data_IF_744128835450
#
_entry.id   IF_744128835450
#
_cell.length_a   1.000
_cell.length_b   1.000
_cell.length_c   1.000
_cell.angle_alpha   90.00
_cell.angle_beta   90.00
_cell.angle_gamma   90.00
#
_symmetry.space_group_name_H-M   'P 1'
#
loop_
_entity.id
_entity.type
_entity.pdbx_description
1 polymer ?
#
# COMPACT_ATOMS: atom_id res chain seq x y z
N UNK A 1 -4.12 -17.64 -21.71
CA UNK A 1 -2.97 -18.36 -21.39
C UNK A 1 -1.73 -17.17 -21.02
N UNK A 2 -1.58 -16.12 -21.45
CA UNK A 2 -0.61 -15.54 -21.39
C UNK A 2 -0.91 -14.16 -20.53
N UNK A 3 -2.07 -13.87 -20.13
CA UNK A 3 -2.49 -13.41 -19.06
C UNK A 3 -2.39 -14.10 -17.82
N UNK A 4 -2.96 -15.46 -17.90
CA UNK A 4 -2.33 -15.93 -16.22
C UNK A 4 -0.81 -16.37 -16.31
N UNK A 5 0.08 -16.93 -17.53
CA UNK A 5 1.39 -16.03 -17.48
C UNK A 5 2.24 -14.66 -16.54
N UNK A 6 1.57 -13.46 -17.21
CA UNK A 6 1.59 -12.41 -16.88
C UNK A 6 1.66 -12.74 -15.17
N UNK A 7 0.17 -13.15 -14.85
CA UNK A 7 -0.47 -13.11 -13.61
C UNK A 7 0.38 -14.27 -12.67
N UNK A 8 0.86 -15.28 -13.01
CA UNK A 8 1.97 -16.23 -12.17
C UNK A 8 3.34 -15.55 -11.66
N UNK A 9 3.83 -14.34 -12.94
CA UNK A 9 4.98 -13.68 -12.83
C UNK A 9 4.62 -12.51 -11.44
N UNK A 10 3.50 -11.58 -11.60
CA UNK A 10 2.77 -11.01 -10.86
C UNK A 10 2.36 -11.38 -9.32
N UNK A 11 2.56 -12.82 -9.21
CA UNK A 11 1.81 -13.22 -7.79
C UNK A 11 3.22 -13.55 -6.91
N UNK A 12 4.54 -13.07 -7.62
CA UNK A 12 5.59 -13.49 -6.85
C UNK A 12 6.59 -12.73 -7.07
N UNK A 13 6.51 -10.72 -7.06
CA UNK A 13 6.97 -10.09 -7.24
C UNK A 13 6.58 -8.64 -7.07
N UNK A 14 7.30 -7.99 -6.03
CA UNK A 14 6.54 -6.14 -6.49
C UNK A 14 7.50 -5.77 -7.69
N UNK A 15 7.45 -6.16 -9.08
CA UNK A 15 8.07 -6.04 -10.27
C UNK A 15 8.56 -4.35 -10.49
N UNK A 16 7.60 -3.56 -10.44
CA UNK A 16 7.99 -2.42 -10.54
C UNK A 16 9.68 -2.10 -10.02
N UNK A 17 9.83 -2.47 -8.76
CA UNK A 17 10.59 -2.38 -8.20
C UNK A 17 11.80 -3.36 -8.57
N UNK A 18 11.40 -4.87 -8.30
CA UNK A 18 12.29 -5.96 -8.75
C UNK A 18 13.00 -6.21 -10.03
N UNK A 19 12.47 -5.86 -11.51
CA UNK A 19 13.15 -6.10 -12.74
C UNK A 19 14.23 -5.12 -12.51
N UNK A 20 15.65 -5.35 -12.75
CA UNK A 20 16.62 -5.10 -13.29
C UNK A 20 16.96 -5.88 -14.51
N UNK A 21 16.23 -6.84 -15.03
CA UNK A 21 16.25 -7.96 -15.65
C UNK A 21 15.07 -8.30 -16.51
N UNK A 22 14.56 -7.54 -17.29
CA UNK A 22 13.65 -8.14 -18.44
C UNK A 22 13.86 -8.77 -19.20
N UNK A 23 12.97 -9.41 -20.18
CA UNK A 23 13.55 -9.98 -21.76
C UNK A 23 13.89 -9.15 -22.14
N UNK A 24 14.54 -7.68 -22.16
CA UNK A 24 15.21 -7.10 -22.93
C UNK A 24 16.49 -6.67 -21.52
N UNK A 25 17.74 -6.17 -22.21
CA UNK A 25 18.77 -6.20 -21.15
C UNK A 25 18.55 -4.37 -20.76
N UNK A 26 17.28 -4.26 -20.03
CA UNK A 26 17.89 -3.28 -19.12
C UNK A 26 18.52 -2.91 -17.68
N UNK A 27 19.54 -2.94 -17.81
CA UNK A 27 20.81 -2.49 -16.39
C UNK A 27 19.83 -1.18 -16.23
N UNK A 28 19.65 -1.69 -15.46
CA UNK A 28 19.24 -0.57 -13.70
C UNK A 28 20.50 -0.34 -12.89
N UNK A 29 20.88 0.61 -13.77
CA UNK A 29 21.74 1.55 -12.13
C UNK A 29 21.03 2.45 -11.42
N UNK A 30 20.55 1.71 -10.27
CA UNK A 30 20.34 2.69 -9.08
C UNK A 30 21.56 3.26 -8.58
N UNK A 31 21.37 4.45 -8.54
CA UNK A 31 22.46 5.21 -7.14
C UNK A 31 21.28 4.77 -6.19
N UNK A 32 22.54 4.08 -5.23
CA UNK A 32 21.91 3.83 -3.57
C UNK A 32 22.38 5.00 -3.23
N UNK A 33 21.03 5.80 -2.96
CA UNK A 33 20.95 6.56 -1.61
C UNK A 33 21.58 5.89 -0.85
N UNK A 34 22.37 6.29 0.21
CA UNK A 34 22.92 5.55 0.84
C UNK A 34 22.20 6.39 2.24
N UNK A 35 21.48 5.59 2.65
CA UNK A 35 20.35 6.11 4.22
C UNK A 35 21.40 6.72 5.53
N UNK A 36 22.46 6.68 5.48
CA UNK A 36 23.48 6.79 6.65
C UNK A 36 23.69 8.33 6.09
N UNK A 37 23.64 8.85 4.79
CA UNK A 37 24.17 10.17 4.22
C UNK A 37 23.19 10.94 3.58
N UNK A 38 22.01 10.50 3.23
CA UNK A 38 21.40 11.51 3.12
C UNK A 38 19.73 11.44 4.24
N UNK A 39 20.22 10.90 5.07
CA UNK A 39 18.83 10.81 6.11
C UNK A 39 19.81 11.33 7.90
N UNK A 40 21.12 11.70 7.68
CA UNK A 40 21.66 11.98 9.05
C UNK A 40 20.88 12.81 9.74
N UNK A 41 19.96 12.40 10.59
CA UNK A 41 19.11 13.75 11.10
C UNK A 41 17.89 14.26 10.93
N UNK A 42 17.82 13.25 9.78
CA UNK A 42 16.02 13.96 8.98
C UNK A 42 15.21 12.66 9.17
N UNK A 43 14.29 13.50 8.52
CA UNK A 43 13.07 12.53 9.15
C UNK A 43 12.39 12.01 7.57
N UNK A 44 12.14 11.08 6.88
CA UNK A 44 11.66 11.07 6.13
C UNK A 44 9.95 10.43 6.04
N UNK A 45 9.59 11.26 5.05
CA UNK A 45 7.90 11.93 4.27
C UNK A 45 7.81 10.84 3.22
N UNK A 46 7.44 9.71 3.29
CA UNK A 46 6.64 9.00 2.05
C UNK A 46 5.19 9.97 1.42
N UNK A 47 5.08 10.54 0.28
CA UNK A 47 3.99 11.04 0.10
C UNK A 47 3.09 10.44 -0.54
N UNK A 48 1.65 10.24 -0.69
CA UNK A 48 0.79 9.70 -1.54
C UNK A 48 0.40 10.27 -2.63
N UNK A 49 -0.17 9.95 -3.50
CA UNK A 49 -0.76 10.24 -4.97
C UNK A 49 -1.78 11.79 -4.76
N UNK A 50 -2.84 11.82 -3.27
CA UNK A 50 -3.54 12.74 -3.50
C UNK A 50 -2.88 13.95 -2.72
N UNK A 51 -2.28 13.96 -2.31
CA UNK A 51 -1.38 14.71 -1.78
C UNK A 51 -0.49 15.72 -2.87
N UNK A 52 0.21 14.94 -3.60
CA UNK A 52 0.82 15.61 -5.20
C UNK A 52 -0.21 16.54 -5.78
N UNK A 53 -1.22 15.82 -6.01
CA UNK A 53 -2.53 16.43 -6.86
C UNK A 53 -2.82 17.51 -6.19
N UNK A 54 -2.65 17.29 -4.72
CA UNK A 54 -3.69 18.80 -3.98
C UNK A 54 -2.14 19.80 -4.10
N UNK A 55 -0.95 19.12 -3.74
CA UNK A 55 0.08 19.97 -4.24
C UNK A 55 0.46 20.83 -5.40
N UNK A 56 -0.15 20.43 -6.62
CA UNK A 56 0.06 20.55 -7.91
C UNK A 56 -0.90 21.56 -8.22
N UNK A 57 -1.93 21.73 -7.42
CA UNK A 57 -3.29 22.51 -7.64
C UNK A 57 -2.85 24.18 -7.26
N UNK A 58 -3.01 25.02 -8.07
CA UNK A 58 -2.84 26.22 -8.21
C UNK A 58 -3.89 27.19 -6.65
N UNK A 59 -4.70 25.93 -6.52
CA UNK A 59 -6.00 26.32 -5.15
C UNK A 59 -5.07 26.43 -4.00
N UNK A 60 -4.28 25.03 -4.09
CA UNK A 60 -3.90 24.91 -2.91
C UNK A 60 -2.23 25.46 -2.49
N UNK A 61 -2.18 26.86 -2.28
CA UNK A 61 -1.27 27.63 -2.45
C UNK A 61 -0.67 27.55 -0.58
N UNK A 62 -1.18 27.13 0.56
CA UNK A 62 -1.18 26.77 1.70
C UNK A 62 -0.61 25.21 1.74
N UNK A 63 -0.82 24.26 1.50
CA UNK A 63 -0.06 23.42 1.56
C UNK A 63 0.93 23.29 0.80
N UNK A 64 1.00 23.47 -0.39
CA UNK A 64 2.78 24.29 -1.38
C UNK A 64 3.75 25.09 -0.38
N UNK A 65 2.96 26.16 0.26
CA UNK A 65 3.91 26.87 0.96
C UNK A 65 4.83 25.92 2.39
N UNK A 66 3.91 25.30 2.61
CA UNK A 66 4.17 24.25 4.33
C UNK A 66 4.69 23.09 3.59
N UNK A 67 4.92 22.13 2.50
CA UNK A 67 5.98 21.23 2.06
C UNK A 67 6.83 21.98 1.36
N UNK A 68 7.26 23.15 0.76
CA UNK A 68 8.24 23.92 0.22
C UNK A 68 9.44 23.93 1.88
N UNK A 69 8.83 24.94 2.66
CA UNK A 69 8.87 24.98 3.91
C UNK A 69 9.35 24.30 4.71
N UNK A 70 9.13 23.21 4.81
CA UNK A 70 9.21 21.89 5.48
C UNK A 70 10.70 21.18 4.78
N UNK A 71 10.46 21.27 3.07
CA UNK A 71 11.77 20.76 2.85
C UNK A 71 12.68 21.57 2.59
N UNK A 72 12.62 22.76 2.58
CA UNK A 72 13.83 24.19 2.92
C UNK A 72 14.42 24.06 4.46
N UNK A 73 13.40 23.42 5.33
CA UNK A 73 14.27 23.25 6.52
C UNK A 73 15.51 22.54 7.14
N UNK A 74 15.77 21.64 5.71
CA UNK A 74 16.61 20.49 5.82
C UNK A 74 16.34 19.41 6.78
N UNK A 75 15.03 19.34 7.91
CA UNK A 75 14.96 18.11 8.37
C UNK A 75 14.22 17.12 8.20
N UNK A 76 13.42 17.71 6.88
CA UNK A 76 12.77 16.42 5.88
C UNK A 76 12.89 16.13 4.91
N UNK A 77 13.12 15.11 4.73
CA UNK A 77 13.22 14.27 3.05
C UNK A 77 11.79 13.68 3.14
N UNK A 78 11.36 14.21 1.74
CA UNK A 78 10.35 13.52 1.26
C UNK A 78 10.96 12.42 -0.27
N UNK A 79 10.13 11.33 0.05
CA UNK A 79 10.16 10.39 -0.75
C UNK A 79 8.74 9.81 -1.47
N UNK A 80 9.16 9.04 -2.70
CA UNK A 80 7.87 8.58 -3.55
C UNK A 80 8.39 6.82 -3.35
N UNK A 81 7.54 6.17 -4.06
CA UNK A 81 7.84 5.17 -4.48
C UNK A 81 7.05 4.69 -6.27
N UNK A 82 7.54 3.97 -7.12
CA UNK A 82 7.04 3.94 -8.15
C UNK A 82 5.79 3.64 -8.98
N UNK A 83 5.15 3.53 -7.84
CA UNK A 83 3.47 3.58 -7.86
C UNK A 83 2.95 4.89 -7.85
N UNK A 84 3.71 6.10 -7.60
CA UNK A 84 3.19 7.16 -7.26
C UNK A 84 3.38 7.98 -8.81
N UNK A 85 4.20 7.56 -9.57
CA UNK A 85 4.07 8.01 -11.16
C UNK A 85 3.57 7.16 -11.74
N UNK A 86 3.06 5.66 -11.81
CA UNK A 86 2.51 4.97 -12.42
C UNK A 86 0.54 5.47 -12.29
N UNK A 87 0.48 6.35 -11.07
CA UNK A 87 -0.89 6.74 -11.08
C UNK A 87 -0.55 8.35 -11.32
N UNK A 88 0.41 8.98 -11.34
CA UNK A 88 0.53 10.04 -12.34
C UNK A 88 0.42 9.82 -13.80
N UNK A 89 0.72 8.36 -14.98
CA UNK A 89 0.21 8.21 -16.01
C UNK A 89 -0.65 7.82 -15.88
N UNK A 90 -1.84 7.47 -15.23
CA UNK A 90 -3.34 7.39 -15.56
C UNK A 90 -4.25 8.45 -15.44
N UNK A 91 -2.88 9.77 -15.45
CA UNK A 91 -3.86 11.08 -15.29
C UNK A 91 -3.86 11.52 -16.98
N UNK A 92 -4.36 13.11 -17.55
CA UNK A 92 -4.31 13.43 -18.19
C UNK A 92 -2.58 13.88 -18.78
N UNK A 93 -2.02 13.65 -20.20
CA UNK A 93 -0.79 13.73 -20.68
C UNK A 93 0.15 15.05 -19.78
N UNK A 94 -0.95 16.38 -19.98
CA UNK A 94 -0.47 17.62 -19.82
C UNK A 94 -0.17 17.79 -18.59
N UNK A 95 -1.11 16.81 -18.10
CA UNK A 95 -1.08 17.43 -16.22
C UNK A 95 0.06 16.29 -15.59
N UNK A 96 0.46 15.04 -16.29
CA UNK A 96 1.31 14.00 -15.96
C UNK A 96 2.54 14.58 -16.06
N UNK A 97 3.25 15.82 -17.35
CA UNK A 97 4.07 16.01 -17.53
C UNK A 97 4.79 17.63 -15.88
N UNK A 98 3.33 17.95 -15.80
CA UNK A 98 3.17 18.77 -14.28
C UNK A 98 3.29 18.20 -13.11
N UNK A 99 2.69 17.56 -13.00
CA UNK A 99 2.68 16.33 -11.88
C UNK A 99 4.37 15.55 -11.41
N UNK A 100 4.39 15.53 -12.56
CA UNK A 100 6.18 14.44 -12.26
C UNK A 100 7.50 16.00 -11.92
N UNK A 101 7.20 16.58 -12.47
CA UNK A 101 8.02 17.64 -12.04
C UNK A 101 7.89 18.33 -10.90
N UNK A 102 6.63 18.55 -10.34
CA UNK A 102 6.16 19.00 -9.13
C UNK A 102 6.61 17.60 -7.96
N UNK A 103 6.50 16.37 -8.54
CA UNK A 103 7.14 15.12 -7.72
C UNK A 103 8.88 15.14 -7.30
N UNK A 104 9.42 15.25 -8.27
CA UNK A 104 11.03 15.41 -8.58
C UNK A 104 11.39 16.57 -7.80
N UNK A 105 10.63 17.65 -7.86
CA UNK A 105 10.76 19.34 -7.60
C UNK A 105 10.49 18.82 -5.84
N UNK A 106 9.72 17.94 -5.49
CA UNK A 106 9.47 17.94 -3.65
C UNK A 106 10.48 16.81 -3.21
N UNK A 107 10.70 16.34 -4.03
CA UNK A 107 11.34 14.57 -3.87
C UNK A 107 12.78 14.72 -3.89
N UNK A 108 13.13 15.50 -4.85
CA UNK A 108 14.58 15.81 -4.93
C UNK A 108 15.30 14.08 -6.38
N UNK A 109 13.96 13.84 -6.39
CA UNK A 109 14.28 12.31 -7.40
C UNK A 109 14.50 10.64 -6.64
N UNK A 110 14.35 11.15 -4.96
CA UNK A 110 14.55 10.09 -4.11
C UNK A 110 13.38 9.56 -4.46
N UNK A 111 13.43 8.19 -4.08
CA UNK A 111 12.22 7.01 -3.97
C UNK A 111 12.68 5.95 -3.14
N UNK A 112 12.17 5.03 -2.95
CA UNK A 112 11.86 4.05 -2.24
C UNK A 112 11.38 2.76 -3.44
N UNK A 113 12.24 2.10 -3.21
CA UNK A 113 12.25 0.90 -4.21
C UNK A 113 13.28 -0.45 -3.73
N UNK A 114 12.18 -1.72 -3.87
CA UNK A 114 12.89 -2.93 -4.17
C UNK A 114 14.21 -3.42 -4.72
N UNK A 115 15.11 -3.17 -4.02
CA UNK A 115 16.36 -3.46 -4.92
C UNK A 115 17.07 -4.84 -4.14
N UNK A 116 17.24 -5.58 -5.11
CA UNK A 116 17.77 -7.32 -4.42
C UNK A 116 17.33 -7.41 -3.05
N UNK A 117 15.83 -7.70 -3.10
CA UNK A 117 14.86 -8.28 -2.16
C UNK A 117 14.77 -7.44 -0.67
N UNK A 118 16.00 -5.97 -0.86
CA UNK A 118 15.62 -5.37 0.08
C UNK A 118 14.80 -4.10 -0.35
N UNK A 119 14.16 -3.06 0.39
CA UNK A 119 13.53 -1.73 1.06
C UNK A 119 14.83 -0.55 0.64
N UNK A 120 14.95 0.06 -0.64
CA UNK A 120 16.32 1.05 -0.28
C UNK A 120 15.66 2.56 -0.88
N UNK A 121 16.56 3.21 -0.11
CA UNK A 121 16.23 4.40 -0.92
C UNK A 121 17.16 4.61 -2.39
N UNK A 122 16.88 5.19 -3.28
CA UNK A 122 17.41 5.49 -4.50
C UNK A 122 17.04 6.25 -5.14
N UNK A 123 18.31 6.78 -6.04
CA UNK A 123 17.90 7.55 -7.34
C UNK A 123 18.54 6.61 -8.10
N UNK A 124 17.72 7.10 -9.64
CA UNK A 124 17.68 6.46 -10.88
C UNK A 124 17.91 7.59 -11.96
N UNK A 125 17.60 7.59 -13.31
CA UNK A 125 17.55 8.60 -14.45
C UNK A 125 15.92 8.82 -14.62
N UNK A 126 14.94 9.50 -14.02
CA UNK A 126 13.83 9.82 -14.30
C UNK A 126 13.05 9.07 -15.45
N UNK A 127 13.81 9.65 -16.76
CA UNK A 127 13.11 8.80 -17.83
C UNK A 127 13.13 7.55 -18.00
N UNK A 128 14.48 7.10 -17.56
CA UNK A 128 14.25 5.04 -17.23
C UNK A 128 13.33 4.71 -16.22
N UNK A 129 12.98 5.25 -15.18
CA UNK A 129 11.81 4.85 -14.24
C UNK A 129 10.42 4.96 -14.71
N UNK A 130 10.32 6.07 -15.39
CA UNK A 130 8.95 6.41 -16.33
C UNK A 130 9.03 5.46 -17.62
N UNK A 131 9.95 4.94 -18.13
CA UNK A 131 9.82 3.83 -19.32
C UNK A 131 9.46 2.49 -18.55
N UNK A 132 9.99 2.37 -17.37
CA UNK A 132 10.07 1.19 -16.50
C UNK A 132 8.41 1.04 -16.25
N UNK A 133 7.96 2.11 -15.59
CA UNK A 133 6.64 2.17 -14.90
C UNK A 133 5.65 1.74 -16.91
N UNK A 134 5.82 2.58 -17.44
CA UNK A 134 4.95 2.23 -18.60
C UNK A 134 5.09 0.76 -19.31
N UNK A 135 5.90 -0.06 -18.92
CA UNK A 135 5.88 -1.36 -19.62
C UNK A 135 5.75 -1.82 -18.24
N UNK A 136 5.37 -1.91 -17.55
CA UNK A 136 4.13 -2.70 -16.22
C UNK A 136 2.75 -2.24 -16.66
N UNK A 137 2.70 -0.53 -16.77
CA UNK A 137 1.21 -0.23 -16.84
C UNK A 137 0.32 -1.85 -17.06
N UNK A 138 0.22 -2.42 -18.53
CA UNK A 138 -0.51 -3.91 -18.20
C UNK A 138 -0.59 -5.26 -17.40
N UNK A 139 0.45 -5.10 -16.68
CA UNK A 139 0.38 -5.85 -15.69
C UNK A 139 -0.06 -5.18 -14.32
N UNK A 140 0.12 -4.01 -14.22
CA UNK A 140 -0.30 -4.04 -12.84
C UNK A 140 -2.24 -3.65 -13.13
N UNK A 141 -2.75 -3.40 -14.06
CA UNK A 141 -4.38 -3.40 -14.89
C UNK A 141 -4.63 -5.11 -14.62
N UNK A 142 -3.72 -5.49 -14.75
CA UNK A 142 -4.52 -7.23 -14.40
C UNK A 142 -4.53 -7.22 -13.06
N UNK A 143 -3.54 -7.09 -12.33
CA UNK A 143 -3.76 -7.40 -11.21
C UNK A 143 -4.42 -6.39 -10.10
N UNK A 144 -5.21 -5.23 -10.55
CA UNK A 144 -6.21 -4.06 -10.34
C UNK A 144 -7.32 -5.36 -10.52
N UNK A 145 -7.55 -5.34 -12.10
CA UNK A 145 -9.20 -6.23 -11.90
C UNK A 145 -8.82 -7.15 -11.78
N UNK A 146 -7.86 -8.23 -11.13
CA UNK A 146 -8.04 -9.26 -10.10
C UNK A 146 -8.20 -9.29 -8.90
N UNK A 147 -7.66 -8.02 -8.31
CA UNK A 147 -8.68 -7.19 -6.95
C UNK A 147 -10.03 -7.29 -7.47
N UNK A 148 -10.18 -6.44 -8.14
CA UNK A 148 -12.03 -6.36 -8.26
C UNK A 148 -12.58 -7.73 -9.00
N UNK A 149 -12.59 -8.46 -9.34
CA UNK A 149 -13.01 -9.82 -9.58
C UNK A 149 -12.62 -10.48 -8.22
N UNK A 150 -11.93 -10.86 -6.87
CA UNK A 150 -11.53 -11.44 -5.64
C UNK A 150 -12.64 -10.71 -5.10
N UNK A 151 -13.23 -9.38 -5.10
CA UNK A 151 -14.12 -8.69 -4.34
C UNK A 151 -15.62 -8.93 -4.84
N UNK A 152 -16.37 -9.12 -6.17
CA UNK A 152 -16.65 -9.92 -6.58
C UNK A 152 -17.21 -11.27 -5.96
N UNK A 153 -16.22 -11.99 -5.86
CA UNK A 153 -16.22 -13.22 -5.68
C UNK A 153 -16.46 -13.39 -4.29
N UNK A 154 -15.72 -12.37 -3.22
CA UNK A 154 -16.15 -12.64 -1.91
C UNK A 154 -17.41 -12.13 -1.81
N UNK A 155 -17.95 -11.18 -2.38
CA UNK A 155 -19.37 -10.85 -2.43
C UNK A 155 -20.20 -12.05 -2.12
N UNK A 156 -20.28 -13.12 -3.48
CA UNK A 156 -21.03 -13.83 -3.43
C UNK A 156 -20.86 -15.62 -2.74
N UNK A 157 -19.35 -15.96 -2.60
CA UNK A 157 -19.31 -16.95 -2.06
C UNK A 157 -18.94 -16.72 -0.47
N UNK A 158 -19.25 -15.60 -0.04
CA UNK A 158 -19.33 -15.31 1.95
C UNK A 158 -20.02 -14.43 2.05
N UNK A 159 -20.91 -14.51 1.48
CA UNK A 159 -22.68 -13.95 2.57
C UNK A 159 -22.74 -13.23 3.93
N UNK A 160 -22.20 -13.97 4.24
CA UNK A 160 -22.17 -13.56 5.66
C UNK A 160 -21.29 -12.56 6.37
N UNK A 161 -19.89 -12.15 5.42
CA UNK A 161 -19.34 -11.28 5.14
C UNK A 161 -19.92 -10.13 4.24
N UNK A 162 -20.72 -9.69 4.24
CA UNK A 162 -21.25 -9.10 3.20
C UNK A 162 -21.48 -7.42 4.38
N UNK A 163 -21.01 -6.42 3.16
CA UNK A 163 -20.76 -4.77 3.95
C UNK A 163 -22.51 -4.55 4.42
N UNK A 164 -23.50 -5.08 4.48
CA UNK A 164 -24.36 -5.47 5.49
C UNK A 164 -24.83 -6.09 6.63
N UNK A 165 -23.71 -6.85 6.78
CA UNK A 165 -23.64 -7.96 7.95
C UNK A 165 -23.32 -7.51 9.09
N UNK A 166 -24.17 -7.70 10.31
CA UNK A 166 -23.73 -7.15 11.80
C UNK A 166 -22.24 -7.72 12.12
N UNK A 167 -21.43 -8.58 11.84
CA UNK A 167 -20.43 -9.25 12.23
C UNK A 167 -18.85 -8.20 11.26
N UNK A 168 -19.46 -7.55 10.13
CA UNK A 168 -18.33 -6.80 9.22
C UNK A 168 -19.12 -5.49 9.49
N UNK A 169 -19.89 -5.05 10.41
CA UNK A 169 -19.95 -3.87 11.12
C UNK A 169 -19.60 -4.01 12.51
N UNK A 170 -19.00 -4.82 13.41
CA UNK A 170 -18.40 -4.44 14.34
C UNK A 170 -16.99 -4.90 14.05
N UNK A 171 -16.67 -5.63 13.35
CA UNK A 171 -15.18 -5.70 12.42
C UNK A 171 -14.63 -4.09 12.27
N UNK A 172 -15.44 -3.43 11.45
CA UNK A 172 -15.34 -2.02 10.82
C UNK A 172 -15.19 -1.01 11.96
N UNK A 173 -16.58 -1.33 13.04
CA UNK A 173 -16.25 -0.42 14.55
C UNK A 173 -14.75 -0.05 14.97
N UNK A 174 -14.20 -1.39 15.81
CA UNK A 174 -12.76 -1.75 16.08
C UNK A 174 -12.53 -3.22 15.99
N UNK A 175 -11.17 -3.11 14.77
CA UNK A 175 -10.87 -4.76 14.03
C UNK A 175 -9.78 -5.19 15.44
N UNK A 176 -9.38 -4.70 16.11
CA UNK A 176 -8.41 -4.84 17.39
C UNK A 176 -9.20 -5.57 18.34
N UNK A 177 -10.30 -4.96 18.98
CA UNK A 177 -11.42 -5.34 19.67
C UNK A 177 -12.07 -6.88 19.25
N UNK A 178 -12.35 -6.33 17.99
CA UNK A 178 -12.61 -7.70 17.07
C UNK A 178 -12.33 -8.89 16.99
N UNK A 179 -10.82 -8.81 17.36
CA UNK A 179 -9.80 -10.11 17.21
C UNK A 179 -9.46 -10.37 18.76
N UNK A 180 -9.69 -9.67 19.82
CA UNK A 180 -9.13 -9.81 20.95
C UNK A 180 -10.23 -11.04 21.19
N UNK A 181 -11.75 -10.76 21.05
CA UNK A 181 -12.73 -11.14 20.80
C UNK A 181 -13.40 -12.53 20.46
N UNK A 182 -12.24 -12.64 19.52
CA UNK A 182 -12.15 -13.35 18.36
C UNK A 182 -12.60 -15.05 18.79
N UNK A 183 -12.38 -15.43 20.19
CA UNK A 183 -12.60 -16.87 20.32
C UNK A 183 -14.29 -17.11 20.73
N UNK A 184 -15.04 -15.92 21.03
CA UNK A 184 -16.47 -15.39 21.01
C UNK A 184 -16.85 -16.33 19.65
N UNK A 185 -16.46 -16.22 18.51
CA UNK A 185 -17.14 -16.30 17.23
C UNK A 185 -17.15 -18.22 16.70
N UNK A 186 -16.50 -18.55 17.81
CA UNK A 186 -16.50 -20.05 17.87
C UNK A 186 -18.43 -20.49 17.54
N UNK A 187 -18.54 -20.09 18.36
CA UNK A 187 -20.12 -20.32 18.57
C UNK A 187 -21.00 -19.73 17.07
N UNK A 188 -20.42 -19.25 15.95
CA UNK A 188 -21.24 -18.47 15.41
C UNK A 188 -20.97 -19.39 13.90
N UNK A 189 -22.10 -20.31 13.78
CA UNK A 189 -22.49 -21.25 12.78
C UNK A 189 -22.14 -20.11 11.70
N UNK A 190 -21.76 -20.84 10.37
CA UNK A 190 -21.53 -20.42 9.11
C UNK A 190 -22.57 -22.28 8.27
N UNK A 191 -23.89 -21.92 8.22
CA UNK A 191 -24.43 -23.20 8.01
C UNK A 191 -24.17 -23.53 6.13
N UNK A 192 -24.02 -22.31 5.65
CA UNK A 192 -23.66 -22.91 3.86
C UNK A 192 -22.44 -23.98 3.82
N UNK A 193 -21.39 -23.92 5.08
CA UNK A 193 -20.29 -24.68 4.67
C UNK A 193 -19.81 -24.99 5.78
N UNK A 194 -20.77 -25.49 7.03
CA UNK A 194 -20.74 -26.33 7.86
C UNK A 194 -19.23 -26.34 9.23
N UNK A 195 -19.31 -25.17 9.30
CA UNK A 195 -18.13 -24.38 9.96
C UNK A 195 -18.32 -23.31 11.05
N UNK A 196 -17.73 -23.15 11.86
CA UNK A 196 -17.62 -21.80 12.57
C UNK A 196 -17.06 -20.80 11.85
N UNK A 197 -17.72 -19.67 12.14
CA UNK A 197 -16.85 -18.13 11.89
C UNK A 197 -15.34 -18.10 12.07
N UNK A 198 -14.83 -18.59 13.26
CA UNK A 198 -13.42 -18.97 13.70
C UNK A 198 -12.69 -19.58 13.05
N UNK A 199 -13.58 -20.85 12.19
CA UNK A 199 -12.93 -22.12 11.60
C UNK A 199 -12.81 -21.52 10.23
N UNK A 200 -13.57 -20.70 9.65
CA UNK A 200 -13.51 -19.97 8.24
C UNK A 200 -12.35 -18.96 8.10
N UNK A 201 -12.33 -18.18 9.97
CA UNK A 201 -11.29 -16.72 9.33
C UNK A 201 -10.06 -17.75 9.97
N UNK A 202 -10.00 -18.83 9.83
CA UNK A 202 -8.58 -19.41 10.22
C UNK A 202 -8.09 -20.22 8.78
N UNK A 203 -9.03 -21.30 8.31
CA UNK A 203 -8.91 -21.04 7.15
C UNK A 203 -8.49 -20.28 5.54
N UNK A 204 -9.21 -18.98 6.27
CA UNK A 204 -8.77 -18.21 5.30
C UNK A 204 -7.44 -17.61 5.45
N UNK A 205 -7.11 -17.15 6.32
CA UNK A 205 -5.57 -16.54 7.04
C UNK A 205 -4.55 -17.71 6.47
N UNK A 206 -4.74 -18.57 7.24
CA UNK A 206 -3.80 -19.53 6.30
C UNK A 206 -3.27 -19.60 5.00
N UNK A 207 -4.22 -20.49 4.36
CA UNK A 207 -4.53 -19.99 2.99
C UNK A 207 -3.60 -19.21 2.29
N UNK A 208 -4.07 -17.54 2.84
CA UNK A 208 -2.97 -16.61 2.33
C UNK A 208 -1.99 -16.10 3.25
N UNK A 209 -1.40 -16.45 4.02
CA UNK A 209 -0.21 -16.20 4.69
C UNK A 209 0.76 -17.31 4.84
N UNK A 210 0.41 -18.59 5.13
CA UNK A 210 0.91 -19.34 5.40
C UNK A 210 1.90 -19.24 6.16
N UNK A 211 2.13 -18.36 7.33
CA UNK A 211 3.35 -17.61 7.96
C UNK A 211 2.59 -17.24 9.08
N UNK A 212 1.33 -16.85 9.79
CA UNK A 212 0.73 -16.22 10.92
C UNK A 212 -0.72 -16.71 11.11
N UNK A 213 -0.94 -16.90 11.90
CA UNK A 213 -2.26 -17.57 12.49
C UNK A 213 -3.53 -16.46 13.45
N UNK A 214 -4.41 -16.82 13.63
CA UNK A 214 -5.54 -16.24 14.29
C UNK A 214 -5.25 -16.09 15.97
N UNK A 215 -4.55 -16.39 16.66
CA UNK A 215 -3.46 -16.32 17.42
C UNK A 215 -2.80 -15.17 17.60
N UNK A 216 -2.00 -14.73 16.31
CA UNK A 216 -1.14 -13.81 16.06
C UNK A 216 -1.89 -12.37 15.99
N UNK A 217 -3.24 -12.63 15.35
CA UNK A 217 -3.90 -11.40 14.80
C UNK A 217 -4.60 -10.97 16.09
N UNK A 218 -5.06 -12.23 17.13
CA UNK A 218 -5.46 -11.71 18.45
C UNK A 218 -4.19 -10.83 19.17
N UNK A 219 -2.70 -12.00 19.38
CA UNK A 219 -2.40 -10.84 20.14
C UNK A 219 -1.97 -9.70 19.49
N UNK A 220 -1.86 -9.71 18.11
CA UNK A 220 -1.81 -7.89 17.88
C UNK A 220 -0.43 -7.67 17.42
N UNK A 221 -0.05 -9.19 17.18
CA UNK A 221 2.00 -8.77 16.55
C UNK A 221 1.83 -10.24 16.25
N UNK A 222 2.44 -9.97 14.71
CA UNK A 222 3.17 -10.79 14.22
C UNK A 222 4.71 -10.54 13.35
N UNK A 223 5.71 -11.82 13.77
CA UNK A 223 7.20 -11.40 13.51
C UNK A 223 7.10 -11.57 12.27
N UNK A 224 8.22 -10.64 11.89
CA UNK A 224 9.01 -10.26 10.70
C UNK A 224 10.19 -10.26 10.89
N UNK A 225 11.13 -11.22 9.85
CA UNK A 225 12.59 -11.29 10.30
C UNK A 225 13.55 -10.48 9.07
N UNK A 226 12.93 -10.25 7.86
CA UNK A 226 13.42 -9.90 6.86
C UNK A 226 12.87 -8.43 6.30
N UNK A 227 13.48 -7.50 5.95
CA UNK A 227 12.57 -6.33 5.20
C UNK A 227 11.50 -6.65 4.21
N UNK A 228 11.99 -7.51 2.99
CA UNK A 228 10.81 -8.42 2.18
C UNK A 228 10.12 -8.91 2.54
N UNK A 229 9.95 -9.42 4.10
CA UNK A 229 8.73 -9.80 4.45
C UNK A 229 8.07 -9.19 4.88
N UNK A 230 8.42 -8.29 5.13
CA UNK A 230 7.48 -6.29 5.02
C UNK A 230 6.28 -6.36 4.42
N UNK A 231 6.79 -6.57 3.08
CA UNK A 231 5.91 -5.80 1.69
C UNK A 231 5.05 -7.07 1.21
N UNK A 232 5.74 -8.41 1.41
CA UNK A 232 4.83 -9.48 1.22
C UNK A 232 3.96 -9.77 2.30
N UNK A 233 3.76 -9.42 4.08
CA UNK A 233 2.88 -9.65 4.58
C UNK A 233 1.65 -8.49 4.97
N UNK A 234 2.06 -6.94 4.23
CA UNK A 234 1.26 -5.83 4.24
C UNK A 234 0.25 -6.30 3.21
N UNK A 235 0.62 -6.91 1.83
CA UNK A 235 -0.03 -7.36 0.83
C UNK A 235 -1.21 -8.62 1.08
N UNK A 236 -0.95 -9.36 2.18
CA UNK A 236 -1.24 -10.94 2.47
C UNK A 236 -2.28 -10.15 3.48
N UNK A 237 -2.01 -8.92 4.48
CA UNK A 237 -2.78 -9.12 5.53
C UNK A 237 -3.94 -7.92 4.83
N UNK A 238 -3.40 -7.25 4.19
CA UNK A 238 -4.36 -6.69 3.02
C UNK A 238 -5.30 -7.76 2.49
N UNK A 239 -4.99 -8.37 1.80
CA UNK A 239 -5.96 -9.31 1.09
C UNK A 239 -7.07 -10.28 2.24
N UNK A 240 -6.34 -10.28 3.32
CA UNK A 240 -7.31 -10.84 4.19
C UNK A 240 -8.31 -10.10 4.89
N UNK A 241 -7.88 -8.54 5.02
CA UNK A 241 -8.78 -7.81 5.15
C UNK A 241 -10.04 -7.35 3.87
N UNK A 242 -9.56 -7.83 3.20
CA UNK A 242 -10.28 -7.38 1.84
C UNK A 242 -11.58 -8.66 2.09
N UNK A 243 -11.02 -9.75 2.49
CA UNK A 243 -12.28 -10.80 2.84
C UNK A 243 -13.00 -10.76 3.53
N UNK A 244 -12.38 -10.03 4.95
CA UNK A 244 -13.20 -10.15 5.85
C UNK A 244 -14.59 -8.67 5.93
N UNK A 245 -14.03 -7.76 4.74
CA UNK A 245 -14.39 -6.56 4.55
C UNK A 245 -14.17 -5.48 5.48
N UNK A 246 -12.96 -5.55 6.13
CA UNK A 246 -12.68 -4.08 6.70
C UNK A 246 -12.40 -2.74 6.09
N UNK A 247 -12.82 -1.92 6.06
CA UNK A 247 -12.64 -0.42 5.32
C UNK A 247 -12.60 -0.79 3.71
N UNK A 248 -13.07 -1.67 3.42
CA UNK A 248 -13.32 -1.85 2.01
C UNK A 248 -14.11 -0.67 1.13
N UNK A 249 -13.95 -1.21 -0.29
CA UNK A 249 -15.18 -0.25 -1.52
C UNK A 249 -16.59 -0.85 -1.47
N UNK A 250 -17.83 -0.75 -2.12
CA UNK A 250 -18.63 -1.54 -2.23
C UNK A 250 -18.52 -2.08 -3.51
N UNK A 251 -18.38 -3.67 -4.32
CA UNK A 251 -18.46 -4.12 -4.94
C UNK A 251 -18.97 -3.46 -6.36
N UNK A 252 -19.89 -2.25 -6.57
CA UNK A 252 -20.45 -1.23 -7.15
C UNK A 252 -19.69 -0.58 -7.96
N UNK A 253 -18.67 0.19 -7.03
CA UNK A 253 -17.92 1.23 -6.97
C UNK A 253 -16.10 0.55 -8.11
N UNK A 254 -16.18 -0.22 -8.55
CA UNK A 254 -15.47 -0.49 -9.52
C UNK A 254 -13.97 0.21 -9.27
N UNK A 255 -14.04 1.19 -9.65
CA UNK A 255 -12.90 2.37 -9.85
C UNK A 255 -12.61 2.27 -8.53
N UNK A 256 -13.09 2.69 -7.46
CA UNK A 256 -12.04 2.83 -6.22
C UNK A 256 -11.33 1.48 -5.87
N UNK A 257 -12.36 -0.08 -6.28
CA UNK A 257 -11.65 -0.66 -6.46
C UNK A 257 -9.99 -1.18 -6.56
N UNK A 258 -10.24 -0.63 -8.16
CA UNK A 258 -8.98 -0.53 -8.66
C UNK A 258 -8.24 0.14 -8.40
N UNK A 259 -8.36 1.24 -8.08
CA UNK A 259 -7.27 2.41 -6.71
C UNK A 259 -7.12 1.38 -5.79
N UNK A 260 -7.66 0.73 -4.52
CA UNK A 260 -7.50 0.51 -3.50
C UNK A 260 -6.07 -0.91 -4.14
N UNK A 261 -5.79 -1.23 -4.91
CA UNK A 261 -4.68 -2.12 -5.46
C UNK A 261 -3.52 -1.16 -4.68
N UNK A 262 -3.19 0.12 -5.92
CA UNK A 262 -2.24 0.73 -5.51
C UNK A 262 -2.09 1.27 -4.13
N UNK A 263 -3.18 1.53 -3.27
CA UNK A 263 -3.00 2.20 -2.21
C UNK A 263 -2.42 1.01 -0.92
N UNK A 264 -2.45 -0.55 -1.36
CA UNK A 264 -1.76 -1.34 -0.70
C UNK A 264 -0.21 -0.93 -1.14
N UNK A 265 -0.10 -0.70 -2.82
CA UNK A 265 1.42 -0.60 -2.63
C UNK A 265 1.99 0.57 -2.20
N UNK A 266 1.56 1.72 -2.09
CA UNK A 266 1.65 2.59 -1.13
C UNK A 266 2.10 2.12 0.55
N UNK A 267 1.47 1.50 0.71
CA UNK A 267 1.69 1.27 2.16
C UNK A 267 2.90 0.45 2.21
N UNK A 268 2.56 -0.98 1.32
CA UNK A 268 4.13 -1.57 1.04
C UNK A 268 5.61 -1.30 1.29
N UNK A 269 5.28 0.05 0.46
CA UNK A 269 6.39 0.88 0.74
C UNK A 269 6.60 2.21 1.46
N UNK A 270 5.81 2.68 2.00
CA UNK A 270 5.58 3.17 3.43
C UNK A 270 6.37 2.98 4.42
N UNK A 271 5.64 1.52 4.61
CA UNK A 271 6.48 1.30 6.63
C UNK A 271 8.04 1.60 6.49
N UNK A 272 9.24 1.94 5.54
CA UNK A 272 10.53 2.19 5.93
C UNK A 272 10.43 3.78 6.39
N UNK A 273 9.47 4.71 6.09
CA UNK A 273 9.39 5.92 6.46
C UNK A 273 9.20 6.35 7.57
N UNK A 274 9.56 7.10 8.30
CA UNK A 274 9.07 7.54 9.66
C UNK A 274 7.49 8.45 9.70
N UNK A 275 7.19 9.25 8.15
CA UNK A 275 5.38 9.43 8.37
C UNK A 275 4.97 8.99 6.75
N UNK A 276 4.44 8.66 6.87
CA UNK A 276 3.05 8.05 5.81
C UNK A 276 2.57 9.23 5.32
N UNK A 277 2.22 10.41 4.52
CA UNK A 277 1.36 11.87 4.43
C UNK A 277 0.42 11.10 3.51
N UNK A 278 -0.83 11.45 4.10
CA UNK A 278 -1.94 10.65 3.15
C UNK A 278 -3.09 11.76 3.47
N UNK A 279 -4.21 12.04 2.66
CA UNK A 279 -5.44 12.40 3.31
C UNK A 279 -6.42 11.53 3.60
N UNK A 280 -6.39 9.89 2.81
CA UNK A 280 -7.49 8.92 2.62
C UNK A 280 -7.50 8.39 4.48
N UNK A 281 -8.63 8.15 4.25
CA UNK A 281 -9.11 8.18 5.97
C UNK A 281 -9.59 6.24 5.81
N UNK A 282 -9.25 5.47 4.99
CA UNK A 282 -9.51 3.91 5.05
C UNK A 282 -8.25 3.82 4.89
N UNK A 283 -7.33 4.05 3.88
CA UNK A 283 -5.60 3.96 3.92
C UNK A 283 -5.17 3.94 5.19
N UNK A 284 -5.70 5.14 5.98
CA UNK A 284 -5.12 5.57 7.65
C UNK A 284 -5.54 4.35 8.16
N UNK A 285 -7.19 3.56 8.35
CA UNK A 285 -7.28 2.96 9.51
C UNK A 285 -6.88 1.42 9.09
N UNK A 286 -7.11 1.25 7.72
CA UNK A 286 -6.33 0.14 7.72
C UNK A 286 -4.46 -0.13 7.90
N UNK A 287 -3.66 1.13 6.96
CA UNK A 287 -2.59 1.13 7.68
C UNK A 287 -2.10 0.98 8.73
N UNK A 288 -3.05 1.72 9.66
CA UNK A 288 -2.40 1.63 11.03
C UNK A 288 -2.66 0.08 11.41
N UNK A 289 -3.64 -0.24 11.61
CA UNK A 289 -3.89 -1.55 11.87
C UNK A 289 -2.92 -2.67 11.53
N UNK A 290 -2.38 -2.40 10.04
CA UNK A 290 -1.45 -3.48 9.68
C UNK A 290 0.04 -3.02 10.27
N UNK A 291 -0.17 -2.04 10.28
CA UNK A 291 1.69 -1.36 10.66
C UNK A 291 1.57 -1.24 12.63
N UNK A 292 0.43 -1.98 13.30
CA UNK A 292 0.53 -1.88 14.76
C UNK A 292 0.49 -3.74 14.60
N UNK A 293 0.02 -4.06 14.13
CA UNK A 293 0.61 -5.90 13.90
C UNK A 293 1.94 -6.53 13.73
N UNK A 294 2.82 -5.58 12.54
CA UNK A 294 4.17 -5.67 12.12
C UNK A 294 4.87 -4.80 13.01
N UNK A 295 4.47 -4.01 14.21
CA UNK A 295 5.36 -3.41 14.77
C UNK A 295 6.34 -1.71 14.30
N UNK A 296 5.39 -1.20 12.94
CA UNK A 296 5.96 -0.83 11.92
C UNK A 296 6.06 1.08 12.85
N UNK A 297 7.46 1.58 12.64
CA UNK A 297 6.94 2.91 13.78
C UNK A 297 6.13 4.38 12.43
N UNK A 298 6.18 3.92 10.76
CA UNK A 298 5.68 4.81 10.69
C UNK A 298 4.31 5.47 10.90
N UNK A 299 4.27 6.36 10.90
CA UNK A 299 3.11 7.39 11.71
C UNK A 299 2.22 8.11 9.94
N UNK A 300 1.09 7.61 9.97
CA UNK A 300 0.33 8.52 9.59
C UNK A 300 -0.05 10.04 9.64
N UNK A 301 0.40 10.95 8.85
CA UNK A 301 -0.48 12.04 8.46
C UNK A 301 -0.94 13.00 7.74
N UNK A 302 -2.06 13.57 8.20
CA UNK A 302 -2.65 14.67 6.94
C UNK A 302 -1.95 15.58 6.88
N UNK A 303 -2.57 16.35 5.50
CA UNK A 303 -2.54 18.14 5.45
C UNK A 303 -2.52 18.78 6.51
N UNK A 304 -3.52 18.65 7.12
CA UNK A 304 -3.57 19.77 8.07
C UNK A 304 -2.79 19.53 9.18
N UNK A 305 -2.09 18.36 9.30
CA UNK A 305 -1.86 18.16 11.00
C UNK A 305 0.05 18.54 10.56
N UNK A 306 0.43 18.86 9.22
CA UNK A 306 1.79 19.05 8.41
C UNK A 306 1.98 20.42 9.10
N UNK A 307 1.27 21.17 10.04
CA UNK A 307 1.80 22.41 10.72
C UNK A 307 2.22 22.16 11.79
N UNK A 308 1.83 20.79 12.52
CA UNK A 308 2.61 20.32 13.64
C UNK A 308 4.02 19.93 13.59
N UNK A 309 4.56 19.66 12.70
CA UNK A 309 5.63 19.26 11.93
C UNK A 309 6.89 20.61 11.79
N UNK A 310 6.16 21.62 11.87
CA UNK A 310 7.55 22.57 12.19
C UNK A 310 7.81 23.28 13.49
#
# INVERSE_FOLDING_TARGET
MVEYFSYKKIQSCDDISNYASLAVDQLIEYEQVDAENLLHNKKVVYIDQNIISAYCSEKNKKLRSLLNSLKESGEYVFVFSPYLVEDGIKMDYVYFNLYLAQVLKLTNGVFISKVNNEIRYVKEEFYTLVNRVIEWLPATSVAENIKYYKAKLNYFAYPFVRKDSRIVSKINDDISDFFMAIDSTKNIMINDINASFFDFLQSVLLNITNQFDLEDMKAGRISVDKDFDYVEIIERVSEFLDIINYKTERVRDKKKILSSYQDVQHLAHAWKADYFLTNDDRLIERGGYIYSLLGVKTKFIKEKELADLK
#
